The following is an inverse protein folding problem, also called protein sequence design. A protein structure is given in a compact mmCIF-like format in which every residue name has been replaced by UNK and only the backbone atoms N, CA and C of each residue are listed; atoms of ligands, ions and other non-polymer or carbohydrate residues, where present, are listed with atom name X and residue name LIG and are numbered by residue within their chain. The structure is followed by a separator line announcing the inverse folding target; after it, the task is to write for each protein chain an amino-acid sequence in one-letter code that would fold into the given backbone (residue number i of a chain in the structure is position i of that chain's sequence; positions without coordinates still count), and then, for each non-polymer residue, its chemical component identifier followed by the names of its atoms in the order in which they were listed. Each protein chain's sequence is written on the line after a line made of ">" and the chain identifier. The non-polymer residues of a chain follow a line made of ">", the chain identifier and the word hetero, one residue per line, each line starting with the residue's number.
data_IF_671915412802
#
_entry.id   IF_671915412802
#
_cell.length_a   1.000
_cell.length_b   1.000
_cell.length_c   1.000
_cell.angle_alpha   90.00
_cell.angle_beta   90.00
_cell.angle_gamma   90.00
#
_symmetry.space_group_name_H-M   'P 1'
#
loop_
_entity.id
_entity.type
_entity.pdbx_description
1 polymer ?
#
# COMPACT_ATOMS: atom_id res chain seq x y z
N UNK A 1 8.50 14.05 -4.11
CA UNK A 1 8.59 13.44 -3.27
C UNK A 1 7.45 12.49 -4.16
N UNK A 2 6.33 13.10 -4.65
CA UNK A 2 5.57 12.21 -4.89
C UNK A 2 5.80 11.82 -6.69
N UNK A 3 6.12 11.97 -7.25
CA UNK A 3 6.51 11.48 -8.32
C UNK A 3 7.76 10.18 -8.04
N UNK A 4 8.63 10.17 -7.18
CA UNK A 4 9.27 9.59 -6.46
C UNK A 4 8.60 8.27 -6.22
N UNK A 5 7.61 8.64 -5.60
CA UNK A 5 6.71 7.47 -5.07
C UNK A 5 6.51 6.55 -6.54
N UNK A 6 5.47 7.51 -7.32
CA UNK A 6 4.90 6.93 -8.56
C UNK A 6 5.64 6.06 -9.46
N UNK A 7 6.89 6.68 -9.73
CA UNK A 7 8.06 6.09 -10.20
C UNK A 7 8.22 4.77 -9.76
N UNK A 8 8.56 4.49 -8.37
CA UNK A 8 8.72 3.50 -7.76
C UNK A 8 7.84 2.26 -7.94
N UNK A 9 6.36 2.64 -8.00
CA UNK A 9 5.38 2.12 -8.02
C UNK A 9 4.91 1.13 -8.96
N UNK A 10 5.43 2.06 -10.70
CA UNK A 10 5.64 2.04 -11.69
C UNK A 10 6.19 0.94 -12.54
N UNK A 11 7.53 0.95 -11.64
CA UNK A 11 8.92 -0.05 -11.96
C UNK A 11 8.80 -0.76 -11.33
N UNK A 12 8.21 -1.12 -9.91
CA UNK A 12 7.34 -2.69 -9.42
C UNK A 12 6.32 -2.76 -9.87
N UNK A 13 5.92 -2.52 -10.76
CA UNK A 13 4.06 -2.90 -11.71
C UNK A 13 3.51 -2.97 -10.63
N UNK A 14 3.30 -2.50 -9.78
CA UNK A 14 2.07 -2.28 -8.61
C UNK A 14 1.21 -1.26 -8.89
N UNK A 15 1.00 -0.94 -9.95
CA UNK A 15 -0.27 0.12 -10.64
C UNK A 15 -1.60 -0.35 -10.48
N UNK A 16 -1.65 -1.55 -10.30
CA UNK A 16 -3.36 -2.24 -10.16
C UNK A 16 -3.04 -2.27 -8.61
N UNK A 17 -2.36 -2.21 -7.95
CA UNK A 17 -3.11 -2.30 -6.53
C UNK A 17 -3.60 -1.22 -5.92
N UNK A 18 -4.27 -1.33 -4.30
CA UNK A 18 -4.91 -0.05 -3.88
C UNK A 18 -3.90 0.70 -3.27
N UNK A 19 -3.82 1.97 -3.95
CA UNK A 19 -3.09 2.74 -2.63
C UNK A 19 -3.44 3.92 -2.74
N UNK A 20 -2.75 5.01 -1.63
CA UNK A 20 -3.21 6.27 -1.86
C UNK A 20 -2.11 7.30 -1.21
N UNK A 21 -1.29 8.05 -2.27
CA UNK A 21 0.05 9.23 -1.95
C UNK A 21 -0.80 10.52 -1.38
N UNK A 22 -0.48 10.24 0.07
CA UNK A 22 -0.61 12.45 0.01
C UNK A 22 -1.99 12.69 -0.37
N UNK A 23 -3.09 11.97 0.43
CA UNK A 23 -4.49 11.96 0.48
C UNK A 23 -5.35 11.92 -0.58
N UNK A 24 -4.89 11.73 -1.95
CA UNK A 24 -5.36 11.63 -3.08
C UNK A 24 -6.51 11.26 -2.93
N UNK A 25 -7.20 10.60 -1.90
CA UNK A 25 -8.93 9.97 -1.91
C UNK A 25 -8.89 9.50 -0.35
N UNK A 26 -10.11 9.92 -0.33
CA UNK A 26 -10.91 9.58 0.93
C UNK A 26 -10.29 8.13 1.29
N UNK A 27 -10.30 7.81 2.58
CA UNK A 27 -9.60 6.25 3.02
C UNK A 27 -10.60 5.07 2.25
N UNK A 28 -10.12 3.58 1.70
CA UNK A 28 -10.80 2.79 1.27
C UNK A 28 -10.42 2.00 1.94
N UNK A 29 -11.17 0.92 1.34
CA UNK A 29 -10.74 -0.57 2.38
C UNK A 29 -9.82 -0.90 1.13
N UNK A 30 -8.78 -2.30 2.29
CA UNK A 30 -7.69 -2.67 1.21
C UNK A 30 -6.60 -1.60 0.31
N UNK A 31 -6.50 -0.49 1.16
CA UNK A 31 -5.51 0.07 0.75
C UNK A 31 -4.02 0.20 1.51
N UNK A 32 -3.38 0.61 0.69
CA UNK A 32 -1.79 0.93 1.42
C UNK A 32 -1.79 2.73 1.29
N UNK A 33 -1.92 3.53 2.17
CA UNK A 33 -1.51 4.72 2.48
C UNK A 33 -0.04 5.34 2.64
N UNK A 34 0.27 6.71 2.47
CA UNK A 34 0.91 7.16 3.14
C UNK A 34 0.69 8.63 2.84
N UNK A 35 0.61 9.25 4.23
CA UNK A 35 0.20 10.72 3.99
C UNK A 35 1.55 11.46 4.82
N UNK A 36 1.05 12.83 4.58
CA UNK A 36 2.08 13.64 5.08
C UNK A 36 1.24 14.98 6.14
N UNK A 37 1.62 15.06 7.42
CA UNK A 37 0.90 15.72 8.37
C UNK A 37 1.60 17.12 7.81
N UNK A 38 1.26 18.42 7.63
CA UNK A 38 1.43 19.57 7.04
C UNK A 38 2.13 20.39 8.87
N UNK A 39 1.45 19.76 9.85
CA UNK A 39 1.56 20.71 11.53
C UNK A 39 2.66 19.92 12.24
N UNK A 40 2.60 18.52 12.14
CA UNK A 40 3.82 18.12 12.41
C UNK A 40 5.21 17.55 11.94
N UNK A 41 4.70 17.73 10.33
CA UNK A 41 6.12 17.68 9.22
C UNK A 41 6.21 16.42 9.36
N UNK A 42 5.58 15.30 9.54
CA UNK A 42 5.77 13.86 9.97
C UNK A 42 4.98 12.72 8.59
N UNK A 43 5.43 11.77 8.42
CA UNK A 43 4.59 11.12 7.38
C UNK A 43 4.02 9.67 8.11
N UNK A 44 3.04 9.33 7.70
CA UNK A 44 2.31 8.04 8.37
C UNK A 44 2.05 7.71 7.41
N UNK A 45 2.30 6.17 7.63
CA UNK A 45 2.04 5.27 6.54
C UNK A 45 1.39 3.86 7.08
N UNK A 46 0.67 3.33 6.73
CA UNK A 46 -0.47 2.23 6.82
C UNK A 46 -1.34 1.87 6.17
N UNK A 47 -1.89 0.94 6.52
CA UNK A 47 -2.91 -0.20 5.41
C UNK A 47 -4.25 0.01 5.76
N UNK A 48 -5.10 -0.24 5.61
CA UNK A 48 -6.84 -0.02 5.81
C UNK A 48 -6.96 -1.59 5.47
N UNK A 49 -8.36 -1.88 6.12
CA UNK A 49 -9.10 -3.14 5.75
C UNK A 49 -10.36 -2.80 5.83
N UNK A 50 -11.08 -3.72 6.06
CA UNK A 50 -12.53 -3.72 5.91
C UNK A 50 -13.03 -2.13 6.15
N UNK A 51 -13.82 -2.04 5.80
CA UNK A 51 -14.86 -0.70 6.06
C UNK A 51 -13.70 0.53 6.58
N UNK A 52 -12.54 0.49 5.83
CA UNK A 52 -11.47 1.40 5.93
C UNK A 52 -11.26 1.49 7.17
N UNK A 53 -10.88 0.76 8.14
CA UNK A 53 -10.27 0.38 9.38
C UNK A 53 -9.08 0.18 9.32
N UNK A 54 -8.20 0.73 10.55
CA UNK A 54 -6.75 0.30 10.63
C UNK A 54 -6.35 0.49 12.06
N UNK A 55 -5.27 -0.79 12.36
CA UNK A 55 -5.13 -1.32 13.12
C UNK A 55 -3.52 0.46 14.20
N UNK A 56 -2.49 0.51 12.76
CA UNK A 56 -1.89 1.50 13.51
C UNK A 56 -1.43 2.02 12.49
N UNK A 57 -1.24 3.65 12.42
CA UNK A 57 -0.42 4.42 11.84
C UNK A 57 0.97 4.50 11.84
N UNK A 58 1.89 4.36 11.29
CA UNK A 58 3.46 4.26 11.53
C UNK A 58 3.56 5.44 11.14
N UNK A 59 4.33 6.19 12.30
CA UNK A 59 4.72 7.45 12.12
C UNK A 59 6.20 7.74 11.97
N UNK A 60 6.69 8.45 10.65
CA UNK A 60 8.47 8.99 10.28
C UNK A 60 8.55 10.49 10.39
N UNK A 61 9.51 10.61 10.45
CA UNK A 61 9.89 12.02 10.29
C UNK A 61 10.60 12.30 9.37
N UNK A 62 11.33 11.36 8.46
CA UNK A 62 11.50 11.42 7.30
C UNK A 62 10.87 11.56 5.65
N UNK A 63 10.99 11.09 4.89
CA UNK A 63 10.39 10.67 3.35
C UNK A 63 10.99 9.46 3.14
N UNK A 64 12.17 9.22 3.10
CA UNK A 64 12.69 8.20 2.92
C UNK A 64 12.60 6.60 3.86
N UNK A 65 12.25 6.72 5.24
CA UNK A 65 11.97 5.52 6.01
C UNK A 65 10.39 5.59 5.45
N UNK A 66 9.53 6.71 5.19
CA UNK A 66 8.20 6.46 5.19
C UNK A 66 7.69 5.57 3.71
N UNK A 67 8.37 6.38 2.81
CA UNK A 67 8.49 5.51 1.19
C UNK A 67 9.30 3.97 1.49
N UNK A 68 10.07 3.78 2.33
CA UNK A 68 10.43 2.09 2.64
C UNK A 68 9.44 1.17 3.26
N UNK A 69 8.59 2.17 3.91
CA UNK A 69 7.86 1.57 4.47
C UNK A 69 6.54 1.12 3.98
N UNK A 70 6.16 2.07 2.66
CA UNK A 70 5.39 2.34 2.14
C UNK A 70 5.34 1.48 0.85
N UNK A 71 6.66 0.96 0.28
CA UNK A 71 7.24 -0.23 -0.61
C UNK A 71 7.09 -1.44 -0.21
N UNK A 72 7.42 -1.58 1.36
CA UNK A 72 7.21 -2.70 1.94
C UNK A 72 5.98 -3.31 2.12
N UNK A 73 4.69 -2.15 2.44
CA UNK A 73 3.48 -2.73 2.79
C UNK A 73 2.79 -2.88 1.13
N UNK A 74 3.29 -2.88 0.18
CA UNK A 74 2.59 -3.05 -0.97
C UNK A 74 2.94 -4.52 -1.34
N UNK A 75 4.40 -4.79 -1.51
CA UNK A 75 5.10 -5.93 -1.04
C UNK A 75 4.15 -6.85 -0.04
N UNK A 76 4.06 -6.61 0.90
CA UNK A 76 3.22 -7.42 1.75
C UNK A 76 2.11 -7.99 1.23
N UNK A 77 1.41 -6.67 0.25
CA UNK A 77 0.08 -7.00 0.04
C UNK A 77 -0.14 -7.99 -0.68
N UNK A 78 0.76 -7.86 -2.01
CA UNK A 78 0.79 -9.06 -3.25
C UNK A 78 1.14 -10.43 -2.47
N UNK A 79 2.21 -10.44 -1.73
CA UNK A 79 2.67 -11.73 -0.96
C UNK A 79 1.18 -12.53 -0.22
N UNK A 80 0.61 -11.36 0.24
CA UNK A 80 -0.79 -11.79 1.55
C UNK A 80 -1.84 -12.54 0.15
N UNK A 81 -1.89 -11.77 -0.97
CA UNK A 81 -3.06 -12.63 -2.13
C UNK A 81 -2.50 -13.13 -2.42
N UNK A 82 -1.34 -13.34 -2.66
CA UNK A 82 -1.03 -14.46 -3.52
C UNK A 82 -0.96 -15.82 -3.16
N UNK A 83 -0.47 -15.70 -1.54
CA UNK A 83 -0.67 -16.72 -0.76
C UNK A 83 -2.34 -17.10 -0.32
N UNK A 84 -3.24 -16.17 -0.23
CA UNK A 84 -4.86 -16.08 -0.31
C UNK A 84 -5.02 -17.38 -1.42
N UNK A 85 -4.95 -16.78 -2.47
CA UNK A 85 -5.00 -18.00 -4.38
C UNK A 85 -4.63 -18.82 -3.70
N UNK A 86 -3.70 -19.09 -3.20
CA UNK A 86 -2.73 -20.34 -3.38
C UNK A 86 -3.89 -21.66 -2.76
N UNK A 87 -4.23 -20.81 -1.49
CA UNK A 87 -5.21 -21.87 -0.18
C UNK A 87 -6.20 -21.82 -0.94
N UNK A 88 -6.69 -21.21 -1.73
CA UNK A 88 -8.07 -21.66 -2.36
C UNK A 88 -9.17 -20.17 -1.41
N UNK A 89 -8.50 -19.40 -0.78
CA UNK A 89 -9.13 -18.39 -0.04
C UNK A 89 -9.45 -17.05 -1.48
N UNK A 90 -10.25 -16.44 -0.70
CA UNK A 90 -10.90 -15.41 -1.65
C UNK A 90 -9.64 -14.06 -1.39
N UNK A 91 -8.79 -13.30 -2.22
CA UNK A 91 -8.15 -12.10 -2.40
C UNK A 91 -8.80 -11.28 -1.55
N UNK A 92 -8.05 -9.98 -1.16
CA UNK A 92 -8.95 -8.74 -0.44
C UNK A 92 -9.50 -7.63 -1.73
N UNK A 93 -8.96 -8.12 -2.76
CA UNK A 93 -9.65 -7.66 -4.12
C UNK A 93 -8.94 -8.50 -5.70
N UNK A 94 -9.72 -8.00 -6.62
CA UNK A 94 -8.96 -8.70 -8.04
C UNK A 94 -7.74 -7.94 -8.25
N UNK A 95 -7.16 -8.85 -8.99
CA UNK A 95 -5.29 -8.03 -9.21
C UNK A 95 -4.79 -9.11 -10.13
N UNK A 96 -4.60 -8.70 -11.61
CA UNK A 96 -3.39 -9.34 -12.28
C UNK A 96 -2.42 -9.92 -11.59
N UNK A 97 -1.65 -9.19 -10.49
CA UNK A 97 -0.26 -9.51 -10.03
C UNK A 97 -0.58 -10.58 -9.36
N UNK A 98 -1.92 -11.06 -8.40
CA UNK A 98 -1.87 -12.28 -7.75
C UNK A 98 -2.81 -13.40 -8.61
N UNK A 99 -2.87 -13.02 -9.65
CA UNK A 99 -3.96 -13.89 -10.72
C UNK A 99 -2.36 -15.02 -11.26
N UNK A 100 -1.24 -14.06 -11.87
CA UNK A 100 -0.21 -15.18 -12.33
C UNK A 100 0.69 -15.63 -11.21
N UNK A 101 0.22 -16.54 -11.07
CA UNK A 101 1.12 -17.25 -9.80
C UNK A 101 1.60 -18.53 -10.01
N UNK A 102 1.76 -18.59 -11.56
CA UNK A 102 1.85 -19.98 -12.08
C UNK A 102 3.55 -20.12 -11.72
N UNK A 103 4.37 -19.26 -11.56
CA UNK A 103 5.79 -19.79 -11.95
C UNK A 103 6.41 -20.52 -10.31
#
# INVERSE_FOLDING_TARGET
>A
ERSELSLAIRDLGYESLRYSIFNDHRPSEWEVRIEFDSISEHYFVYATMDRASYNKKLEFDNFKDAKNKFIEKLDLTVKINRASIKSGEVPEYSSPLWDKIDD
#
